data_IF_621062893633
#
_entry.id   IF_621062893633
#
_cell.length_a   1.000
_cell.length_b   1.000
_cell.length_c   1.000
_cell.angle_alpha   90.00
_cell.angle_beta   90.00
_cell.angle_gamma   90.00
#
_symmetry.space_group_name_H-M   'P 1'
#
loop_
_entity.id
_entity.type
_entity.pdbx_description
1 polymer ?
#
# COMPACT_ATOMS: atom_id res chain seq x y z
N UNK A 1 27.32 3.69 -42.22
CA UNK A 1 28.10 2.38 -41.09
C UNK A 1 28.44 3.25 -39.28
N UNK A 2 26.95 2.76 -38.81
CA UNK A 2 26.74 1.72 -37.86
C UNK A 2 27.89 2.32 -37.10
N UNK A 3 27.43 2.64 -35.10
CA UNK A 3 27.51 3.02 -34.79
C UNK A 3 28.15 1.69 -33.61
N UNK A 4 27.82 0.25 -34.09
CA UNK A 4 27.81 -0.83 -33.71
C UNK A 4 28.99 -1.58 -33.48
N UNK A 5 30.15 -1.78 -33.73
CA UNK A 5 31.28 -2.21 -33.73
C UNK A 5 32.45 -2.10 -32.50
N UNK A 6 31.83 -1.56 -31.35
CA UNK A 6 32.69 -1.34 -30.15
C UNK A 6 33.11 -2.36 -29.09
N UNK A 7 31.94 -3.42 -29.39
CA UNK A 7 31.56 -4.62 -28.26
C UNK A 7 31.92 -5.77 -28.35
N UNK A 8 33.18 -5.52 -29.20
CA UNK A 8 33.98 -6.89 -29.36
C UNK A 8 35.40 -7.17 -29.50
N UNK A 9 35.82 -6.66 -28.59
CA UNK A 9 37.27 -7.47 -28.63
C UNK A 9 37.69 -7.14 -27.06
N UNK A 10 37.91 -8.28 -26.07
CA UNK A 10 38.57 -8.39 -24.89
C UNK A 10 38.72 -9.14 -24.23
N UNK A 11 38.70 -10.58 -24.60
CA UNK A 11 39.21 -12.00 -23.78
C UNK A 11 40.77 -11.97 -24.30
N UNK A 12 41.07 -11.64 -23.34
CA UNK A 12 42.57 -12.41 -23.12
C UNK A 12 42.89 -12.78 -21.26
N UNK A 13 42.68 -13.63 -21.23
CA UNK A 13 42.81 -14.87 -20.49
C UNK A 13 44.50 -14.02 -19.49
N UNK A 14 44.24 -13.91 -18.11
CA UNK A 14 45.25 -14.21 -17.23
C UNK A 14 44.97 -14.79 -15.73
N UNK A 15 45.41 -15.30 -15.00
CA UNK A 15 45.19 -15.27 -13.62
C UNK A 15 44.36 -16.35 -12.77
N UNK A 16 45.15 -17.66 -12.93
CA UNK A 16 44.70 -19.13 -12.27
C UNK A 16 44.96 -18.38 -11.06
N UNK A 17 44.32 -17.94 -10.21
CA UNK A 17 44.53 -18.33 -8.32
C UNK A 17 43.42 -19.08 -7.65
N UNK A 18 43.36 -19.56 -6.34
CA UNK A 18 42.71 -20.43 -5.22
C UNK A 18 40.99 -20.57 -5.98
N UNK A 19 40.62 -22.07 -6.04
CA UNK A 19 39.86 -22.96 -5.22
C UNK A 19 39.46 -22.85 -4.30
N UNK A 20 37.99 -21.54 -3.91
CA UNK A 20 37.27 -21.79 -3.26
C UNK A 20 36.19 -21.63 -3.27
N UNK A 21 34.90 -22.75 -3.26
CA UNK A 21 33.83 -22.77 -3.70
C UNK A 21 33.13 -21.33 -3.59
N UNK A 22 32.53 -20.72 -4.54
CA UNK A 22 31.70 -19.08 -4.60
C UNK A 22 30.51 -19.96 -5.20
N UNK A 23 29.75 -20.89 -4.51
CA UNK A 23 28.31 -20.95 -5.01
C UNK A 23 27.87 -19.66 -5.54
N UNK A 24 27.48 -19.47 -7.01
CA UNK A 24 26.86 -17.92 -7.63
C UNK A 24 25.55 -18.48 -7.02
N UNK A 25 24.84 -17.49 -6.09
CA UNK A 25 23.14 -17.66 -5.92
C UNK A 25 23.11 -16.75 -7.09
N UNK A 26 22.63 -17.87 -8.26
CA UNK A 26 21.61 -16.97 -8.94
C UNK A 26 20.64 -16.56 -8.10
N UNK A 27 20.50 -15.58 -7.94
CA UNK A 27 18.94 -15.17 -7.56
C UNK A 27 18.22 -15.12 -8.50
N UNK A 28 17.14 -16.04 -8.39
CA UNK A 28 16.18 -16.41 -9.17
C UNK A 28 15.40 -15.26 -9.30
N UNK A 29 15.76 -14.25 -10.72
CA UNK A 29 14.49 -13.27 -10.76
C UNK A 29 13.04 -14.08 -11.03
N UNK A 30 12.38 -13.74 -9.78
CA UNK A 30 11.07 -14.76 -9.29
C UNK A 30 10.46 -14.34 -10.71
N UNK A 31 9.97 -15.31 -11.37
CA UNK A 31 9.09 -14.81 -12.48
C UNK A 31 7.61 -14.74 -11.98
N UNK A 32 7.43 -13.36 -12.80
CA UNK A 32 6.44 -12.77 -12.09
C UNK A 32 4.99 -13.93 -12.41
N UNK A 33 4.73 -14.91 -11.55
CA UNK A 33 3.64 -15.95 -12.03
C UNK A 33 2.14 -15.23 -12.63
N UNK A 34 2.01 -15.69 -13.98
CA UNK A 34 0.62 -15.37 -13.93
C UNK A 34 -0.22 -15.86 -13.57
N UNK A 35 -0.83 -14.47 -12.05
CA UNK A 35 -2.01 -14.77 -11.24
C UNK A 35 -3.18 -14.47 -12.02
N UNK A 36 -4.00 -15.31 -12.51
CA UNK A 36 -5.36 -15.18 -12.32
C UNK A 36 -6.42 -14.46 -11.49
N UNK A 37 -6.00 -13.02 -12.00
CA UNK A 37 -7.03 -12.11 -11.03
C UNK A 37 -8.36 -12.45 -10.41
N UNK A 38 -8.53 -13.20 -9.12
CA UNK A 38 -10.05 -13.51 -8.83
C UNK A 38 -11.07 -12.67 -8.97
N UNK A 39 -12.08 -12.91 -9.56
CA UNK A 39 -13.11 -12.32 -9.16
C UNK A 39 -14.10 -12.30 -7.99
N UNK A 40 -14.41 -11.44 -7.65
CA UNK A 40 -15.38 -11.27 -6.32
C UNK A 40 -17.33 -11.09 -6.54
N UNK A 41 -17.72 -11.68 -6.07
CA UNK A 41 -19.27 -11.16 -5.89
C UNK A 41 -19.72 -9.94 -5.37
N UNK A 42 -18.80 -9.42 -4.61
CA UNK A 42 -18.96 -8.02 -3.63
C UNK A 42 -17.76 -7.22 -3.49
N UNK A 43 -17.37 -6.26 -3.50
CA UNK A 43 -16.82 -5.55 -2.73
C UNK A 43 -17.15 -4.07 -2.67
N UNK A 44 -16.98 -3.71 -1.34
CA UNK A 44 -17.07 -2.91 -0.64
C UNK A 44 -16.09 -2.27 -0.20
N UNK A 45 -15.75 -0.41 -0.38
CA UNK A 45 -14.23 0.56 -0.28
C UNK A 45 -14.87 0.87 0.39
N UNK A 46 -14.59 1.15 1.71
CA UNK A 46 -15.05 2.04 2.83
C UNK A 46 -13.62 2.71 2.72
N UNK A 47 -13.54 4.38 2.05
CA UNK A 47 -12.93 5.09 2.49
C UNK A 47 -12.66 6.02 3.79
N UNK A 48 -11.69 5.28 4.25
CA UNK A 48 -11.04 6.12 6.09
C UNK A 48 -10.37 7.20 5.85
N UNK A 49 -9.79 6.97 5.21
CA UNK A 49 -8.77 9.02 4.76
C UNK A 49 -8.65 8.77 3.07
N UNK A 50 -8.82 10.63 3.07
CA UNK A 50 -9.00 11.04 2.30
C UNK A 50 -8.10 12.49 2.32
N UNK A 51 -7.81 13.34 1.18
CA UNK A 51 -7.66 14.59 1.38
C UNK A 51 -8.90 15.28 1.42
N UNK A 52 -9.85 15.11 1.11
CA UNK A 52 -10.90 15.84 1.16
C UNK A 52 -12.72 14.92 1.30
N UNK A 53 -12.82 15.63 2.17
CA UNK A 53 -14.23 15.21 2.17
C UNK A 53 -15.33 16.41 2.48
N UNK A 54 -16.40 15.86 1.86
CA UNK A 54 -17.46 16.95 1.60
C UNK A 54 -19.09 16.07 2.32
N UNK A 55 -19.27 16.87 3.28
CA UNK A 55 -20.10 16.44 4.18
C UNK A 55 -21.65 16.77 3.13
N UNK A 56 -22.04 17.15 2.46
CA UNK A 56 -23.02 17.52 1.35
C UNK A 56 -23.19 17.21 0.02
N UNK A 57 -21.90 16.27 -0.03
CA UNK A 57 -22.14 15.22 -1.33
C UNK A 57 -23.21 14.24 -1.06
N UNK A 58 -23.66 14.04 -2.32
CA UNK A 58 -25.08 13.47 -2.42
C UNK A 58 -23.68 11.47 -2.37
N UNK A 59 -24.85 10.52 -1.87
CA UNK A 59 -24.46 9.47 -2.31
C UNK A 59 -25.20 9.13 -3.74
N UNK A 60 -25.48 7.64 -4.03
CA UNK A 60 -25.88 7.31 -5.64
C UNK A 60 -25.77 5.85 -5.67
N UNK A 61 -26.39 5.67 -6.91
CA UNK A 61 -26.12 4.75 -7.58
C UNK A 61 -25.69 4.75 -9.05
N UNK A 62 -24.01 3.90 -9.36
CA UNK A 62 -23.88 4.39 -11.23
C UNK A 62 -23.92 2.58 -11.12
N UNK A 63 -24.45 2.48 -12.48
CA UNK A 63 -24.89 0.80 -12.71
C UNK A 63 -25.04 0.43 -11.40
N UNK A 64 -23.55 -0.68 -11.80
CA UNK A 64 -23.73 -1.75 -10.68
C UNK A 64 -23.06 -1.50 -9.33
N UNK A 65 -22.12 0.32 -9.25
CA UNK A 65 -21.41 0.81 -8.04
C UNK A 65 -22.76 1.71 -7.46
N UNK A 66 -22.51 1.09 -5.77
CA UNK A 66 -23.59 2.30 -5.07
C UNK A 66 -22.61 3.04 -4.09
N UNK A 67 -22.88 4.36 -4.19
CA UNK A 67 -21.90 5.25 -3.05
C UNK A 67 -22.60 5.54 -2.07
N UNK A 68 -22.17 5.40 -1.02
CA UNK A 68 -22.54 6.05 0.21
C UNK A 68 -21.81 7.09 0.81
N UNK A 69 -22.58 7.49 1.48
CA UNK A 69 -21.99 8.89 2.10
C UNK A 69 -22.24 9.05 3.73
N UNK A 70 -21.13 8.72 4.45
CA UNK A 70 -20.91 8.81 6.07
C UNK A 70 -22.09 9.86 6.41
N UNK A 71 -23.43 10.08 7.13
CA UNK A 71 -24.01 10.67 7.42
C UNK A 71 -22.83 11.54 8.88
N UNK A 72 -23.66 12.74 8.54
CA UNK A 72 -22.84 13.98 9.38
C UNK A 72 -23.53 13.51 11.32
N UNK A 73 -22.55 13.35 11.75
CA UNK A 73 -22.58 12.96 13.43
C UNK A 73 -22.49 14.17 14.37
N UNK A 74 -22.06 14.87 14.02
CA UNK A 74 -21.90 16.45 15.29
C UNK A 74 -20.44 16.16 15.10
N UNK A 75 -20.17 17.49 16.16
CA UNK A 75 -18.67 17.59 16.70
C UNK A 75 -18.23 16.17 17.14
N UNK A 76 -18.58 15.40 17.76
CA UNK A 76 -17.72 14.62 18.84
C UNK A 76 -17.05 13.31 17.28
N UNK A 77 -17.93 13.23 16.08
CA UNK A 77 -17.63 12.07 15.53
C UNK A 77 -17.07 12.32 13.96
N UNK A 78 -17.06 13.84 13.83
CA UNK A 78 -16.52 14.11 12.16
C UNK A 78 -15.32 13.65 12.04
N UNK A 79 -15.71 13.33 10.70
CA UNK A 79 -14.50 12.65 9.56
C UNK A 79 -13.68 13.72 9.98
N UNK A 80 -12.24 13.32 9.60
CA UNK A 80 -11.12 13.68 9.57
C UNK A 80 -10.71 14.15 8.37
N UNK A 81 -10.21 14.96 7.20
CA UNK A 81 -9.24 14.92 6.09
C UNK A 81 -8.04 15.72 6.08
N UNK A 82 -7.19 14.66 5.73
CA UNK A 82 -5.26 14.84 5.78
C UNK A 82 -4.77 14.60 4.20
N UNK A 83 -3.81 15.17 3.86
CA UNK A 83 -3.05 14.50 2.91
C UNK A 83 -2.39 13.00 3.18
N UNK A 84 -2.96 12.42 2.45
CA UNK A 84 -3.24 10.80 2.50
C UNK A 84 -4.19 10.08 1.85
N UNK A 85 -3.89 9.14 2.39
CA UNK A 85 -4.81 7.76 2.21
C UNK A 85 -5.00 6.46 2.86
N UNK A 86 -6.19 6.23 3.23
CA UNK A 86 -6.38 4.93 3.92
C UNK A 86 -7.64 4.09 3.18
N UNK A 87 -8.34 2.89 2.90
CA UNK A 87 -9.06 2.49 2.77
C UNK A 87 -9.12 0.95 3.24
N UNK A 88 -10.51 0.93 4.07
CA UNK A 88 -10.47 -0.84 4.45
C UNK A 88 -11.46 -0.82 2.94
N UNK A 89 -11.19 -2.15 2.58
CA UNK A 89 -11.58 -3.38 1.86
C UNK A 89 -12.35 -4.55 2.25
N UNK A 90 -13.46 -4.53 2.13
CA UNK A 90 -14.07 -5.79 2.50
C UNK A 90 -14.61 -6.74 0.99
N UNK A 91 -14.31 -7.68 0.87
CA UNK A 91 -14.65 -8.49 0.02
C UNK A 91 -15.70 -9.85 0.05
N UNK A 92 -16.32 -10.06 -0.77
CA UNK A 92 -17.30 -11.33 -0.43
C UNK A 92 -17.46 -12.27 -2.23
N UNK A 93 -16.73 -13.75 -2.01
CA UNK A 93 -16.88 -14.55 -2.75
C UNK A 93 -17.86 -15.74 -2.28
N UNK A 94 -18.79 -16.41 -3.13
CA UNK A 94 -19.57 -17.17 -2.00
C UNK A 94 -19.77 -16.89 -0.60
N UNK A 95 -19.59 -18.28 0.32
CA UNK A 95 -19.08 -17.94 1.45
C UNK A 95 -17.86 -17.07 1.87
N UNK A 96 -17.18 -16.82 1.71
CA UNK A 96 -15.85 -16.36 1.81
C UNK A 96 -16.10 -14.61 1.87
N UNK A 97 -15.46 -14.56 2.89
CA UNK A 97 -15.28 -12.68 3.15
C UNK A 97 -13.64 -12.94 3.45
N UNK A 98 -13.39 -11.90 2.91
CA UNK A 98 -11.61 -10.73 3.08
C UNK A 98 -11.81 -9.64 3.33
N UNK A 99 -11.07 -9.51 4.88
CA UNK A 99 -11.33 -7.55 4.72
C UNK A 99 -9.53 -7.48 4.43
N UNK A 100 -9.25 -6.30 3.81
CA UNK A 100 -8.07 -5.99 3.67
C UNK A 100 -7.81 -4.04 3.93
N UNK A 101 -6.73 -4.13 4.81
CA UNK A 101 -6.48 -2.67 4.70
C UNK A 101 -5.29 -1.96 3.10
N UNK A 102 -5.75 -0.90 3.35
CA UNK A 102 -4.52 -0.36 2.11
C UNK A 102 -4.31 0.90 2.55
N UNK A 103 -3.24 1.48 2.97
CA UNK A 103 -2.74 2.64 3.09
C UNK A 103 -3.10 2.77 4.60
N UNK A 104 -2.32 3.91 5.46
CA UNK A 104 -2.56 3.62 6.95
C UNK A 104 -2.38 5.39 7.04
N UNK A 105 -2.73 6.34 6.34
CA UNK A 105 -2.91 7.76 6.78
C UNK A 105 -1.48 8.60 6.53
N UNK A 106 -1.28 9.47 6.76
CA UNK A 106 0.07 10.48 7.51
C UNK A 106 -0.17 10.39 8.83
N UNK A 107 -1.44 10.71 9.82
CA UNK A 107 -1.61 10.38 11.37
C UNK A 107 -2.38 9.74 11.98
N UNK A 108 -2.03 9.27 13.14
CA UNK A 108 -3.11 8.75 14.14
C UNK A 108 -3.97 8.97 14.41
N UNK A 109 -3.76 10.06 14.58
CA UNK A 109 -5.24 11.14 14.94
C UNK A 109 -6.09 10.66 14.07
N UNK A 110 -6.12 11.24 12.05
CA UNK A 110 -7.15 10.90 11.73
C UNK A 110 -7.52 9.76 11.39
N UNK A 111 -6.62 8.47 11.10
CA UNK A 111 -6.89 7.11 10.77
C UNK A 111 -7.63 6.59 12.00
N UNK A 112 -7.14 6.60 13.39
CA UNK A 112 -8.35 5.87 14.38
C UNK A 112 -9.53 7.19 14.67
N UNK A 113 -9.63 8.10 14.52
CA UNK A 113 -11.31 9.03 14.46
C UNK A 113 -11.76 8.14 13.91
N UNK A 114 -11.60 8.19 12.53
CA UNK A 114 -12.02 7.97 11.06
C UNK A 114 -12.65 6.64 11.46
N UNK A 115 -11.98 5.30 11.99
CA UNK A 115 -12.32 3.90 12.41
C UNK A 115 -13.46 4.06 13.39
N UNK A 116 -13.44 4.98 14.12
CA UNK A 116 -14.05 5.09 15.35
C UNK A 116 -15.30 5.33 14.75
N UNK A 117 -15.44 6.94 14.28
CA UNK A 117 -16.33 7.23 13.41
C UNK A 117 -17.23 6.70 12.37
N UNK A 118 -16.47 5.45 11.81
CA UNK A 118 -17.36 5.07 10.77
C UNK A 118 -17.31 3.90 11.14
N UNK A 119 -17.49 3.50 12.72
CA UNK A 119 -17.97 2.24 12.90
C UNK A 119 -17.08 0.84 12.49
N UNK A 120 -15.78 1.05 11.64
CA UNK A 120 -15.64 -0.30 11.42
C UNK A 120 -14.10 -0.43 11.80
N UNK A 121 -14.19 -2.17 12.16
CA UNK A 121 -12.57 -2.19 13.07
C UNK A 121 -11.78 -3.19 12.03
N UNK A 122 -10.23 -2.24 12.45
CA UNK A 122 -9.43 -2.78 11.62
C UNK A 122 -8.86 -3.84 11.84
N UNK A 123 -9.07 -4.25 13.03
CA UNK A 123 -8.49 -5.64 13.61
C UNK A 123 -8.72 -7.27 12.78
N UNK A 124 -10.35 -6.49 12.04
CA UNK A 124 -10.40 -7.98 11.31
C UNK A 124 -9.73 -7.97 10.06
N UNK A 125 -8.72 -7.50 9.87
CA UNK A 125 -7.98 -7.48 8.67
C UNK A 125 -7.55 -9.22 8.07
N UNK A 126 -7.18 -9.44 6.80
CA UNK A 126 -6.96 -10.63 6.52
C UNK A 126 -5.19 -10.37 5.90
N UNK A 127 -5.17 -8.99 5.35
CA UNK A 127 -3.70 -8.15 4.70
C UNK A 127 -3.68 -7.25 4.94
N UNK A 128 -2.51 -6.58 5.48
CA UNK A 128 -2.10 -5.12 5.22
C UNK A 128 -1.45 -4.63 3.51
N UNK A 129 -1.61 -3.99 3.02
CA UNK A 129 -0.92 -3.08 1.91
C UNK A 129 -0.62 -1.83 1.92
N UNK A 130 0.51 -2.07 1.66
CA UNK A 130 0.54 0.06 1.12
C UNK A 130 1.48 0.41 -0.18
N UNK A 131 0.33 0.57 -0.67
CA UNK A 131 0.05 1.66 -2.09
C UNK A 131 2.02 1.60 -2.74
N UNK A 132 2.77 2.55 -1.64
CA UNK A 132 4.22 2.94 -2.24
C UNK A 132 4.27 3.42 -0.84
N UNK A 133 6.14 3.89 -0.96
CA UNK A 133 6.07 4.24 0.37
C UNK A 133 6.33 6.18 0.92
N UNK A 134 5.59 6.51 0.73
CA UNK A 134 5.44 8.04 0.90
C UNK A 134 4.76 8.17 2.14
N UNK A 135 5.00 9.22 2.83
CA UNK A 135 4.88 8.75 4.61
C UNK A 135 3.55 8.79 4.85
N UNK A 136 2.86 9.87 3.89
CA UNK A 136 1.28 9.41 3.60
C UNK A 136 0.29 8.58 4.07
N UNK A 137 0.89 7.56 3.18
CA UNK A 137 0.54 6.22 3.02
C UNK A 137 1.01 5.16 3.67
N UNK A 138 2.02 5.17 5.17
CA UNK A 138 2.26 3.99 5.92
C UNK A 138 2.05 5.01 7.10
N UNK A 139 2.40 6.22 7.42
CA UNK A 139 2.83 7.19 8.31
C UNK A 139 1.50 6.24 9.77
N UNK A 140 0.82 5.92 10.01
CA UNK A 140 -0.01 5.75 11.70
C UNK A 140 0.03 3.72 11.20
N UNK A 141 0.57 3.30 10.48
CA UNK A 141 0.97 1.59 10.62
C UNK A 141 1.06 1.16 11.50
N UNK A 142 2.48 1.84 12.33
CA UNK A 142 3.51 1.54 13.45
C UNK A 142 2.54 1.81 14.78
N UNK A 143 1.91 2.69 14.85
CA UNK A 143 1.23 2.83 15.74
C UNK A 143 -0.51 2.07 15.55
N UNK A 144 -1.09 1.91 14.85
CA UNK A 144 -2.18 0.99 14.35
C UNK A 144 -1.08 -0.64 14.85
N UNK A 145 -0.30 -0.82 14.16
CA UNK A 145 0.04 -2.00 15.19
C UNK A 145 0.86 -1.84 16.16
N UNK A 146 0.86 -1.18 17.00
CA UNK A 146 1.52 -1.19 18.35
C UNK A 146 -0.38 -0.89 19.43
N UNK A 147 -1.03 -0.57 19.19
CA UNK A 147 -2.04 0.35 19.66
C UNK A 147 -3.07 -1.27 19.48
N UNK A 148 -2.96 -2.41 18.35
CA UNK A 148 -3.62 -3.43 18.48
C UNK A 148 -2.89 -4.75 17.92
N UNK A 149 -1.83 -4.53 18.96
CA UNK A 149 -0.88 -5.47 19.37
C UNK A 149 -1.80 -6.68 20.37
N UNK A 150 -2.09 -8.03 19.75
CA UNK A 150 -2.49 -9.21 20.28
C UNK A 150 -3.89 -9.03 19.70
N UNK A 151 -4.80 -8.19 19.07
CA UNK A 151 -6.14 -8.17 18.63
C UNK A 151 -5.97 -8.41 17.25
N UNK A 152 -4.97 -7.90 16.24
CA UNK A 152 -4.66 -8.19 15.10
C UNK A 152 -4.83 -9.85 15.04
N UNK A 153 -5.02 -10.41 13.76
CA UNK A 153 -5.19 -12.22 13.44
C UNK A 153 -3.64 -12.40 12.89
N UNK A 154 -3.36 -13.69 13.76
CA UNK A 154 -2.27 -14.12 14.00
C UNK A 154 -1.44 -14.15 12.50
N UNK A 155 -0.06 -14.01 12.22
CA UNK A 155 0.38 -14.12 10.46
C UNK A 155 0.04 -13.18 9.62
N UNK A 156 -0.49 -12.15 10.35
CA UNK A 156 -1.30 -11.59 9.47
C UNK A 156 0.27 -10.48 8.65
N UNK A 157 -0.60 -10.17 6.86
CA UNK A 157 0.79 -10.26 6.00
C UNK A 157 1.08 -8.78 5.74
N UNK A 158 1.77 -8.22 5.66
CA UNK A 158 1.97 -6.69 4.74
C UNK A 158 3.05 -6.96 3.72
N UNK A 159 2.22 -6.30 2.70
CA UNK A 159 2.23 -6.46 1.69
C UNK A 159 3.03 -5.05 1.16
N UNK A 160 4.33 -4.91 1.21
CA UNK A 160 4.62 -2.92 0.96
C UNK A 160 5.47 -3.26 -0.38
N UNK A 161 5.16 -3.29 -1.72
CA UNK A 161 6.10 -3.63 -2.51
C UNK A 161 7.20 -4.16 -3.02
N UNK A 162 8.25 -3.43 -3.48
CA UNK A 162 9.86 -4.38 -3.69
C UNK A 162 10.42 -3.50 -2.94
N UNK A 163 12.15 -4.17 -3.01
CA UNK A 163 12.80 -3.39 -2.16
C UNK A 163 13.39 -1.57 -2.16
N UNK A 164 12.95 -1.42 -3.14
CA UNK A 164 12.70 0.24 -3.28
C UNK A 164 12.18 1.18 -2.77
N UNK A 165 10.52 0.64 -2.24
CA UNK A 165 9.64 0.82 -1.34
C UNK A 165 9.91 2.43 -0.77
N UNK A 166 10.44 1.97 0.27
CA UNK A 166 11.21 3.02 1.09
C UNK A 166 12.44 3.52 1.02
N UNK A 167 13.25 3.63 -0.23
CA UNK A 167 13.96 4.38 -0.65
C UNK A 167 13.56 5.70 -0.66
N UNK A 168 14.22 6.66 0.07
CA UNK A 168 14.27 8.13 0.02
C UNK A 168 13.82 8.52 -1.22
N UNK A 169 13.29 9.25 -1.75
CA UNK A 169 13.18 10.06 -2.95
C UNK A 169 13.08 11.37 -2.96
N UNK A 170 13.81 12.15 -3.21
CA UNK A 170 13.61 13.83 -3.58
C UNK A 170 13.19 14.01 -4.46
N UNK A 171 12.32 15.38 -4.68
CA UNK A 171 12.05 16.42 -5.91
C UNK A 171 13.43 16.99 -5.77
N UNK A 172 13.88 17.32 -7.04
CA UNK A 172 15.01 18.19 -6.97
C UNK A 172 14.18 19.24 -7.68
N UNK A 173 13.75 20.54 -6.99
CA UNK A 173 13.13 22.38 -6.87
C UNK A 173 14.33 22.91 -8.47
N UNK A 174 13.50 23.56 -9.31
CA UNK A 174 14.29 24.69 -9.96
C UNK A 174 15.56 25.20 -9.56
N UNK A 175 15.21 25.64 -8.48
CA UNK A 175 16.34 26.17 -7.47
C UNK A 175 17.81 25.59 -7.01
N UNK A 176 17.76 23.83 -7.17
CA UNK A 176 18.33 22.69 -6.93
C UNK A 176 18.09 22.42 -5.13
N UNK A 177 17.04 22.65 -4.55
CA UNK A 177 16.71 22.54 -3.63
C UNK A 177 16.01 21.32 -3.39
N UNK A 178 16.64 19.99 -2.43
CA UNK A 178 15.64 19.01 -2.25
C UNK A 178 14.52 18.80 -1.93
N UNK A 179 13.35 18.43 -2.13
CA UNK A 179 12.03 18.67 -1.37
C UNK A 179 11.64 17.02 -0.93
N UNK A 180 11.44 16.43 0.18
CA UNK A 180 10.93 15.44 0.56
C UNK A 180 9.46 15.26 -0.19
#
# INVERSE_FOLDING_TARGET
MERRHVLKLGAVASGVFALGGMRRLSAGVAGAQTVSVPTVDRLVMTNVVDNVYDIFSKGGKLDTITVQRAPYQGRVNALLSEHGLAYHLDSLRGGERREILLDFSLTDLTLFNNYRALGVDPTRADALVISHGHRDHYGALTELARTRQGKLKPGLALYAGGEDTFCHRVSVAPIGATID
#
